data_IF_491845238258
#
_entry.id   IF_491845238258
#
_cell.length_a   1.000
_cell.length_b   1.000
_cell.length_c   1.000
_cell.angle_alpha   90.00
_cell.angle_beta   90.00
_cell.angle_gamma   90.00
#
_symmetry.space_group_name_H-M   'P 1'
#
loop_
_entity.id
_entity.type
_entity.pdbx_description
1 polymer ?
#
# COMPACT_ATOMS: atom_id res chain seq x y z
N UNK A 1 19.22 9.43 -12.34
CA UNK A 1 20.35 9.32 -11.48
C UNK A 1 21.40 8.78 -11.57
N UNK A 2 22.95 8.96 -11.77
CA UNK A 2 23.93 8.34 -11.78
C UNK A 2 24.20 7.34 -10.42
N UNK A 3 25.43 6.82 -10.28
CA UNK A 3 26.01 6.27 -9.46
C UNK A 3 26.48 7.27 -7.98
N UNK A 4 26.80 8.45 -8.53
CA UNK A 4 27.87 9.20 -7.88
C UNK A 4 26.76 10.44 -7.07
N UNK A 5 25.50 10.65 -7.98
CA UNK A 5 24.63 11.15 -7.48
C UNK A 5 23.62 10.33 -6.44
N UNK A 6 23.66 9.20 -6.59
CA UNK A 6 23.22 7.85 -5.64
C UNK A 6 23.51 8.13 -4.22
N UNK A 7 25.36 8.23 -4.36
CA UNK A 7 25.79 7.84 -3.08
C UNK A 7 25.82 9.51 -2.47
N UNK A 8 26.07 10.58 -2.69
CA UNK A 8 25.99 11.78 -2.72
C UNK A 8 24.71 11.88 -1.80
N UNK A 9 23.51 11.78 -2.08
CA UNK A 9 22.36 11.56 -1.66
C UNK A 9 22.30 10.43 -0.44
N UNK A 10 22.37 9.10 -0.85
CA UNK A 10 22.94 8.58 0.57
C UNK A 10 23.49 9.18 1.23
N UNK A 11 24.68 9.41 1.60
CA UNK A 11 25.49 10.43 2.41
C UNK A 11 24.42 11.64 2.77
N UNK A 12 23.73 12.33 2.37
CA UNK A 12 23.37 13.44 2.98
C UNK A 12 22.13 12.80 3.73
N UNK A 13 21.45 11.91 3.16
CA UNK A 13 20.12 11.23 4.27
C UNK A 13 20.67 10.59 5.21
N UNK A 14 21.62 9.97 5.37
CA UNK A 14 22.84 9.41 6.89
C UNK A 14 22.86 10.66 7.66
N UNK A 15 23.79 11.40 7.19
CA UNK A 15 23.68 12.89 7.81
C UNK A 15 22.73 13.18 8.97
N UNK A 16 21.36 13.74 7.62
CA UNK A 16 20.22 14.35 8.61
C UNK A 16 19.84 12.91 9.68
N UNK A 17 19.64 11.82 9.24
CA UNK A 17 19.54 10.89 10.09
C UNK A 17 20.21 11.14 12.01
N UNK A 18 21.39 11.40 11.42
CA UNK A 18 22.23 11.00 12.12
C UNK A 18 22.42 12.70 13.37
N UNK A 19 21.62 13.56 12.55
CA UNK A 19 21.54 14.81 13.71
C UNK A 19 20.62 14.64 14.17
N UNK A 20 19.23 14.10 13.57
CA UNK A 20 17.97 13.77 14.06
C UNK A 20 18.29 13.07 15.52
N UNK A 21 18.99 12.10 15.30
CA UNK A 21 19.53 10.95 16.33
C UNK A 21 20.33 10.83 17.13
N UNK A 22 20.62 12.63 16.92
CA UNK A 22 21.91 12.80 17.91
C UNK A 22 22.60 12.51 19.05
N UNK A 23 21.34 12.29 20.04
CA UNK A 23 21.37 11.86 21.59
C UNK A 23 20.20 11.05 22.20
N UNK A 24 20.10 10.62 23.27
CA UNK A 24 18.89 9.80 23.72
C UNK A 24 17.77 10.41 23.56
N UNK A 25 17.40 11.98 24.00
CA UNK A 25 16.32 12.70 23.78
C UNK A 25 16.06 12.83 22.41
N UNK A 26 16.55 12.89 21.81
CA UNK A 26 16.72 13.30 20.32
C UNK A 26 15.81 11.92 19.22
N UNK A 27 15.96 10.93 19.75
CA UNK A 27 16.37 9.75 19.22
C UNK A 27 14.65 9.14 19.95
N UNK A 28 14.08 9.67 20.66
CA UNK A 28 12.99 9.11 21.77
C UNK A 28 12.21 10.49 21.10
N UNK A 29 12.36 11.68 20.85
CA UNK A 29 11.44 12.62 20.03
C UNK A 29 11.14 12.12 18.95
N UNK A 30 12.23 11.29 17.81
CA UNK A 30 12.29 11.22 16.56
C UNK A 30 11.08 9.46 16.86
N UNK A 31 11.61 9.01 17.48
CA UNK A 31 10.49 7.43 17.55
C UNK A 31 8.98 7.79 17.63
N UNK A 32 8.42 8.80 18.63
CA UNK A 32 7.17 9.42 19.15
C UNK A 32 6.44 10.53 17.73
N UNK A 33 7.69 11.14 17.24
CA UNK A 33 6.93 12.23 15.93
C UNK A 33 6.85 11.19 15.02
N UNK A 34 7.21 9.96 14.56
CA UNK A 34 7.06 8.80 13.36
C UNK A 34 6.01 7.78 14.31
N UNK A 35 5.50 7.55 15.50
CA UNK A 35 5.01 6.72 15.92
C UNK A 35 3.09 7.81 15.53
N UNK A 36 3.21 9.06 16.23
CA UNK A 36 2.18 9.63 15.91
C UNK A 36 2.16 9.71 14.29
N UNK A 37 3.22 9.79 13.58
CA UNK A 37 2.52 10.02 11.91
C UNK A 37 2.08 8.78 11.81
N UNK A 38 2.75 7.79 11.70
CA UNK A 38 1.88 6.16 11.07
C UNK A 38 1.26 5.61 11.57
N UNK A 39 0.45 6.07 13.38
CA UNK A 39 -0.67 6.10 13.64
C UNK A 39 -1.65 6.80 12.76
N UNK A 40 -1.44 7.94 12.53
CA UNK A 40 -2.34 8.75 11.73
C UNK A 40 -2.92 8.44 10.89
N UNK A 41 -1.41 7.67 9.70
CA UNK A 41 -2.16 6.98 8.22
C UNK A 41 -2.51 5.66 8.70
N UNK A 42 -2.40 4.74 9.49
CA UNK A 42 -3.26 4.13 10.09
C UNK A 42 -4.54 3.83 10.13
N UNK A 43 -5.15 4.89 10.96
CA UNK A 43 -5.88 5.64 11.57
C UNK A 43 -7.06 5.51 10.14
N UNK A 44 -6.48 7.08 9.40
CA UNK A 44 -7.00 6.91 8.09
C UNK A 44 -7.35 6.05 7.25
N UNK A 45 -6.99 4.99 6.83
CA UNK A 45 -6.47 3.53 6.52
C UNK A 45 -8.02 2.99 6.89
N UNK A 46 -8.21 3.01 8.24
CA UNK A 46 -8.73 1.99 9.11
C UNK A 46 -10.55 2.37 9.64
N UNK A 47 -10.28 3.77 9.67
CA UNK A 47 -11.48 4.08 10.65
C UNK A 47 -12.69 4.90 9.77
N UNK A 48 -13.45 4.70 10.22
CA UNK A 48 -14.62 5.37 9.41
C UNK A 48 -14.27 7.20 8.99
N UNK A 49 -14.70 7.37 7.98
CA UNK A 49 -14.18 8.69 7.12
C UNK A 49 -15.40 9.12 6.34
N UNK A 50 -16.22 10.39 6.78
CA UNK A 50 -17.26 11.00 6.29
C UNK A 50 -17.90 9.37 5.96
N UNK A 51 -18.49 9.05 4.80
CA UNK A 51 -20.06 8.18 4.55
C UNK A 51 -19.41 6.72 4.77
N UNK A 52 -17.73 6.80 4.18
CA UNK A 52 -17.44 5.78 3.92
C UNK A 52 -16.85 4.83 5.40
N UNK A 53 -17.59 3.44 5.38
CA UNK A 53 -17.26 2.54 7.04
C UNK A 53 -16.05 2.65 7.28
N UNK A 54 -15.87 1.82 7.96
CA UNK A 54 -14.63 1.46 8.41
C UNK A 54 -14.22 0.30 7.74
N UNK A 55 -12.56 0.36 7.88
CA UNK A 55 -12.04 -0.38 6.58
C UNK A 55 -11.72 -2.30 7.21
N UNK A 56 -12.76 -3.23 7.20
CA UNK A 56 -12.30 -4.30 7.52
C UNK A 56 -12.61 -5.65 6.65
N UNK A 57 -12.21 -6.71 6.85
CA UNK A 57 -12.11 -8.12 5.97
C UNK A 57 -11.29 -7.91 4.84
N UNK A 58 -11.39 -8.56 4.01
CA UNK A 58 -10.40 -8.53 2.98
C UNK A 58 -9.99 -7.28 1.93
N UNK A 59 -8.66 -6.94 1.86
CA UNK A 59 -8.52 -5.66 0.76
C UNK A 59 -7.44 -5.70 -0.34
N UNK A 60 -7.51 -5.23 -1.52
CA UNK A 60 -6.07 -5.03 -2.10
C UNK A 60 -5.78 -3.58 -1.63
N UNK A 61 -4.65 -3.67 -1.05
CA UNK A 61 -3.64 -2.11 -1.17
C UNK A 61 -2.42 -1.81 -2.01
N UNK A 62 -1.81 -1.02 -1.98
CA UNK A 62 -0.64 -0.58 -2.63
C UNK A 62 -0.45 1.28 -2.07
N UNK A 63 0.85 1.85 -2.21
CA UNK A 63 1.70 2.62 -2.20
C UNK A 63 2.20 3.00 -3.11
N UNK A 64 2.28 4.12 -3.59
CA UNK A 64 2.78 5.18 -4.79
C UNK A 64 3.66 6.15 -4.01
N UNK A 65 4.47 6.69 -4.34
CA UNK A 65 5.67 7.58 -3.73
C UNK A 65 5.93 8.30 -5.27
N UNK A 66 6.16 9.88 -5.01
CA UNK A 66 6.56 10.74 -5.93
C UNK A 66 7.76 10.14 -7.06
N UNK A 67 7.07 10.62 -8.41
CA UNK A 67 7.95 10.36 -9.10
C UNK A 67 8.18 8.93 -9.33
N UNK A 68 8.29 7.98 -8.54
CA UNK A 68 7.89 6.71 -9.16
C UNK A 68 6.65 6.03 -9.56
N UNK A 69 5.80 6.80 -8.74
CA UNK A 69 4.82 5.73 -9.04
C UNK A 69 3.92 5.09 -8.07
N UNK A 70 3.14 4.24 -7.93
CA UNK A 70 2.90 2.97 -7.81
C UNK A 70 4.53 1.84 -7.65
N UNK A 71 4.34 1.94 -5.95
CA UNK A 71 6.11 1.14 -5.91
C UNK A 71 5.82 0.06 -5.31
N UNK A 72 4.15 -0.57 -4.76
CA UNK A 72 3.87 -1.94 -3.99
C UNK A 72 2.59 -1.75 -3.49
N UNK A 73 2.43 -3.38 -3.96
CA UNK A 73 0.60 -4.04 -4.17
C UNK A 73 0.67 -4.98 -3.45
N UNK A 74 -0.34 -4.99 -2.05
CA UNK A 74 -0.38 -6.17 -1.35
C UNK A 74 -2.12 -6.68 -1.25
N UNK A 75 -2.03 -7.99 -0.34
CA UNK A 75 -3.45 -7.97 -0.12
C UNK A 75 -3.48 -8.30 1.28
N UNK A 76 -5.07 -8.53 1.70
CA UNK A 76 -4.85 -9.27 3.55
C UNK A 76 -6.11 -9.25 3.75
N UNK A 77 -6.32 -10.14 4.35
CA UNK A 77 -7.54 -10.85 4.69
C UNK A 77 -8.22 -9.71 6.22
N UNK A 78 -7.24 -8.92 6.96
CA UNK A 78 -7.23 -8.51 7.51
C UNK A 78 -7.34 -7.31 7.88
N UNK A 79 -7.95 -6.36 7.09
CA UNK A 79 -7.33 -5.51 6.60
C UNK A 79 -7.23 -4.27 8.01
N UNK A 80 -7.99 -4.23 9.10
CA UNK A 80 -7.66 -3.30 10.00
C UNK A 80 -6.34 -3.46 10.82
N UNK A 81 -6.18 -5.06 10.92
CA UNK A 81 -4.69 -4.91 11.50
C UNK A 81 -3.32 -4.81 10.64
N UNK A 82 -3.79 -5.14 9.31
CA UNK A 82 -2.87 -4.88 8.60
C UNK A 82 -2.53 -3.56 7.89
N UNK A 83 -3.21 -2.63 7.76
CA UNK A 83 -3.50 -1.81 7.34
C UNK A 83 -2.82 -0.17 8.69
N UNK A 84 -3.20 -0.90 9.51
CA UNK A 84 -2.63 -0.11 11.04
C UNK A 84 -1.09 0.09 10.82
N UNK A 85 -0.76 -1.23 10.99
CA UNK A 85 0.86 -1.94 11.37
C UNK A 85 1.40 -1.34 9.70
N UNK A 86 1.08 -1.08 8.92
CA UNK A 86 1.92 -0.90 7.23
C UNK A 86 2.53 0.57 7.51
N UNK A 87 2.11 0.98 7.89
CA UNK A 87 2.69 2.52 8.17
C UNK A 87 3.79 2.26 9.70
N UNK A 88 4.01 1.83 10.51
CA UNK A 88 4.77 1.39 11.37
C UNK A 88 5.47 0.60 11.10
N UNK A 89 5.49 0.05 10.28
CA UNK A 89 6.53 -1.16 9.72
C UNK A 89 6.68 -2.49 10.75
N UNK A 90 5.55 -2.63 11.88
CA UNK A 90 5.86 -3.91 12.95
C UNK A 90 5.79 -4.97 12.21
N UNK A 91 4.58 -5.59 11.33
CA UNK A 91 3.59 -7.09 10.72
C UNK A 91 4.54 -6.49 9.31
N UNK A 92 5.33 -5.75 8.63
CA UNK A 92 5.29 -5.92 6.71
C UNK A 92 6.98 -4.71 6.88
N UNK A 93 8.21 -5.36 6.22
CA UNK A 93 8.65 -4.60 6.31
C UNK A 93 8.66 -3.25 4.83
N UNK A 94 7.85 -3.01 4.32
CA UNK A 94 7.75 -2.17 3.46
C UNK A 94 7.94 -0.52 4.38
N UNK A 95 7.19 0.03 5.62
CA UNK A 95 7.67 1.04 5.98
C UNK A 95 9.44 0.80 6.27
N UNK A 96 9.66 0.01 6.64
CA UNK A 96 11.33 0.03 6.66
C UNK A 96 12.08 0.08 5.62
N UNK A 97 11.70 -0.57 4.13
CA UNK A 97 12.27 -0.24 3.04
C UNK A 97 11.83 1.21 2.58
N UNK A 98 10.55 1.88 2.88
CA UNK A 98 10.37 2.78 2.01
C UNK A 98 9.23 3.57 3.45
N UNK A 99 10.30 4.65 3.92
CA UNK A 99 9.39 5.48 5.12
C UNK A 99 8.38 6.16 4.97
N UNK A 100 7.34 5.43 5.47
CA UNK A 100 6.08 6.72 5.18
C UNK A 100 5.85 7.80 4.98
N UNK A 101 6.55 8.72 5.43
CA UNK A 101 6.88 10.25 5.42
C UNK A 101 7.14 10.37 3.77
N UNK A 102 7.28 9.26 2.82
CA UNK A 102 7.96 9.70 1.53
C UNK A 102 6.62 9.09 0.84
N UNK A 103 5.76 8.22 1.34
CA UNK A 103 4.60 8.15 0.32
C UNK A 103 3.42 9.27 0.79
N UNK A 104 2.99 8.83 -1.44
CA UNK A 104 1.85 9.84 -1.55
C UNK A 104 1.13 9.55 -1.46
N UNK A 105 0.88 8.30 -1.95
CA UNK A 105 -1.03 8.01 -1.58
C UNK A 105 -0.57 6.23 -1.42
N UNK A 106 -1.77 5.85 -0.47
CA UNK A 106 -1.85 4.64 -0.05
C UNK A 106 -3.31 4.35 -0.93
N UNK A 107 -3.46 3.53 -1.61
CA UNK A 107 -5.00 3.10 -2.18
C UNK A 107 -5.59 1.85 -1.72
N UNK A 108 -6.52 1.43 -1.07
CA UNK A 108 -6.95 0.39 -0.56
C UNK A 108 -8.57 0.13 -1.47
N UNK A 109 -8.58 -1.04 -1.83
CA UNK A 109 -10.05 -1.56 -2.67
C UNK A 109 -10.55 -2.83 -1.77
N UNK A 110 -12.02 -2.28 -1.52
CA UNK A 110 -12.61 -3.57 -0.41
C UNK A 110 -13.31 -4.51 -1.62
N UNK A 111 -12.60 -5.08 -2.29
CA UNK A 111 -12.83 -5.61 -3.64
C UNK A 111 -14.33 -6.84 -3.04
N UNK A 112 -14.26 -7.38 -1.85
CA UNK A 112 -15.61 -7.85 -1.76
C UNK A 112 -17.06 -7.23 -1.70
N UNK A 113 -16.74 -6.36 -1.81
CA UNK A 113 -17.60 -5.38 -1.57
C UNK A 113 -18.34 -4.92 -3.61
N UNK A 114 -17.22 -4.90 -4.14
CA UNK A 114 -17.85 -5.49 -5.74
C UNK A 114 -18.18 -6.57 -6.23
N UNK A 115 -17.69 -7.95 -5.51
CA UNK A 115 -18.15 -9.01 -5.78
C UNK A 115 -19.67 -9.45 -5.66
N UNK A 116 -20.14 -8.71 -4.35
CA UNK A 116 -21.73 -8.63 -4.81
C UNK A 116 -22.36 -7.73 -5.98
N UNK A 117 -21.75 -6.90 -6.92
CA UNK A 117 -22.16 -6.55 -7.82
C UNK A 117 -21.80 -7.33 -8.97
N UNK A 118 -20.85 -8.21 -8.77
CA UNK A 118 -20.53 -9.24 -9.84
C UNK A 118 -20.73 -10.33 -9.81
N UNK A 119 -22.13 -10.57 -10.58
CA UNK A 119 -22.67 -12.12 -10.27
C UNK A 119 -22.54 -13.01 -11.21
N UNK A 120 -21.95 -12.66 -11.98
CA UNK A 120 -20.99 -13.85 -12.66
C UNK A 120 -19.47 -14.31 -12.01
N UNK A 121 -19.12 -13.92 -11.12
CA UNK A 121 -17.72 -14.09 -10.56
C UNK A 121 -18.27 -14.82 -8.93
N UNK A 122 -19.47 -14.85 -8.41
CA UNK A 122 -19.84 -14.77 -7.25
C UNK A 122 -19.49 -16.43 -6.46
N UNK A 123 -20.17 -16.79 -7.85
CA UNK A 123 -20.08 -19.00 -7.64
C UNK A 123 -18.30 -19.22 -7.95
N UNK A 124 -17.40 -18.77 -8.40
CA UNK A 124 -16.20 -18.85 -8.53
C UNK A 124 -14.99 -18.57 -7.66
N UNK A 125 -15.98 -17.59 -6.77
CA UNK A 125 -15.44 -16.73 -5.69
C UNK A 125 -15.89 -17.37 -4.40
N UNK A 126 -16.73 -18.03 -4.20
CA UNK A 126 -17.56 -18.67 -2.93
C UNK A 126 -16.62 -20.17 -3.26
N UNK A 127 -15.95 -20.36 -4.71
CA UNK A 127 -15.37 -22.09 -4.57
C UNK A 127 -13.88 -21.58 -3.99
N UNK A 128 -13.40 -21.19 -4.50
CA UNK A 128 -11.61 -20.38 -4.38
C UNK A 128 -11.70 -20.08 -2.37
N UNK A 129 -12.52 -18.88 -2.16
CA UNK A 129 -12.34 -18.79 -0.76
C UNK A 129 -11.76 -17.31 -1.18
N UNK A 130 -11.56 -16.06 0.46
CA UNK A 130 -11.09 -15.18 -0.18
C UNK A 130 -9.98 -14.97 0.22
N UNK A 131 -9.17 -16.04 0.57
CA UNK A 131 -7.65 -16.03 0.55
C UNK A 131 -7.14 -15.86 -0.86
N UNK A 132 -7.82 -16.87 -1.69
CA UNK A 132 -7.23 -17.00 -3.03
C UNK A 132 -7.60 -15.96 -3.67
N UNK A 133 -8.70 -15.50 -3.54
CA UNK A 133 -9.60 -14.29 -4.59
C UNK A 133 -8.25 -12.84 -4.36
N UNK A 134 -8.34 -13.02 -3.15
CA UNK A 134 -6.94 -11.85 -2.67
C UNK A 134 -5.84 -11.68 -3.27
N UNK A 135 -5.39 -13.39 -3.31
CA UNK A 135 -3.90 -13.47 -4.22
C UNK A 135 -3.77 -13.51 -5.82
N UNK A 136 -5.58 -13.44 -6.15
CA UNK A 136 -5.44 -13.80 -7.84
C UNK A 136 -5.34 -12.23 -7.87
N UNK A 137 -6.54 -11.66 -7.91
CA UNK A 137 -6.53 -9.72 -7.64
C UNK A 137 -4.91 -9.33 -7.69
N UNK A 138 -4.06 -9.66 -6.75
CA UNK A 138 -3.20 -9.25 -5.78
C UNK A 138 -2.18 -9.46 -7.27
N UNK A 139 -2.02 -10.42 -7.49
CA UNK A 139 -0.98 -10.81 -8.84
C UNK A 139 -1.57 -10.43 -10.28
N UNK A 140 -3.14 -10.21 -10.75
CA UNK A 140 -3.31 -9.28 -11.79
C UNK A 140 -3.06 -8.15 -11.54
N UNK A 141 -3.35 -7.58 -10.40
CA UNK A 141 -2.85 -6.15 -10.22
C UNK A 141 -1.04 -5.91 -10.25
N UNK A 142 -0.48 -6.97 -9.75
CA UNK A 142 1.16 -6.77 -9.85
C UNK A 142 1.45 -7.21 -11.43
N UNK A 143 1.02 -8.05 -12.18
CA UNK A 143 1.53 -7.79 -13.56
C UNK A 143 1.03 -6.73 -14.34
N UNK A 144 -0.13 -5.92 -14.32
CA UNK A 144 -0.55 -4.73 -14.88
C UNK A 144 0.33 -3.87 -14.73
N UNK A 145 0.32 -3.56 -13.44
CA UNK A 145 1.33 -2.64 -12.86
C UNK A 145 3.20 -2.53 -12.34
N UNK A 146 3.16 -3.54 -12.23
CA UNK A 146 4.44 -4.32 -12.21
C UNK A 146 5.53 -3.05 -11.32
N UNK A 147 4.98 -2.94 -9.87
CA UNK A 147 5.47 -2.27 -8.75
C UNK A 147 6.51 -2.51 -8.88
N UNK A 148 7.97 -1.81 -8.41
CA UNK A 148 9.29 -2.39 -8.16
C UNK A 148 9.51 -3.17 -6.90
N UNK A 149 8.73 -2.66 -5.81
CA UNK A 149 9.14 -3.75 -4.52
C UNK A 149 8.63 -5.00 -4.60
N UNK A 150 7.25 -5.07 -5.51
CA UNK A 150 7.25 -6.53 -5.50
C UNK A 150 7.65 -7.50 -6.81
N UNK A 151 8.43 -6.63 -7.75
CA UNK A 151 9.05 -6.98 -8.80
C UNK A 151 10.51 -7.73 -8.31
N UNK A 152 10.88 -7.72 -7.12
CA UNK A 152 12.16 -8.45 -6.69
C UNK A 152 12.24 -9.91 -5.91
N UNK A 153 12.79 -10.84 -5.99
CA UNK A 153 13.11 -11.63 -4.78
C UNK A 153 14.46 -11.83 -4.34
N UNK A 154 14.62 -11.97 -3.02
CA UNK A 154 15.38 -12.19 -2.50
C UNK A 154 16.43 -14.00 -2.64
N UNK A 155 17.14 -13.86 -3.03
CA UNK A 155 17.84 -15.20 -3.19
C UNK A 155 18.75 -15.91 -2.14
N UNK A 156 18.70 -17.32 -1.94
CA UNK A 156 19.13 -17.69 -1.23
C UNK A 156 20.77 -17.33 -0.58
N UNK A 157 21.51 -16.35 -1.51
CA UNK A 157 22.82 -15.89 -1.08
C UNK A 157 22.88 -14.35 -1.10
N UNK A 158 21.39 -13.95 -0.84
CA UNK A 158 21.52 -12.35 -0.69
C UNK A 158 21.16 -11.54 -1.45
N UNK A 159 21.72 -12.02 -2.65
CA UNK A 159 21.25 -10.86 -3.70
C UNK A 159 19.79 -10.95 -4.33
N UNK A 160 19.68 -9.74 -5.07
CA UNK A 160 18.23 -9.87 -5.72
C UNK A 160 18.05 -10.52 -6.74
N UNK A 161 16.90 -10.75 -7.35
CA UNK A 161 16.52 -11.60 -8.58
C UNK A 161 15.42 -10.63 -8.77
N UNK A 162 15.20 -10.37 -10.57
CA UNK A 162 13.71 -10.11 -11.30
C UNK A 162 13.39 -10.94 -11.11
N UNK A 163 11.98 -10.58 -10.70
CA UNK A 163 10.60 -11.47 -10.18
C UNK A 163 9.61 -11.65 -11.88
N UNK A 164 9.73 -12.33 -12.34
CA UNK A 164 8.73 -12.43 -13.51
C UNK A 164 7.36 -12.85 -12.75
N UNK A 165 6.08 -12.09 -13.09
CA UNK A 165 4.82 -12.04 -12.73
C UNK A 165 4.13 -13.13 -13.63
N UNK A 166 4.78 -12.84 -14.87
CA UNK A 166 3.84 -13.56 -15.55
C UNK A 166 4.27 -15.67 -15.62
N UNK A 167 5.35 -15.57 -15.41
CA UNK A 167 5.64 -17.32 -14.96
C UNK A 167 5.73 -17.66 -13.98
N UNK A 168 5.10 -16.81 -12.85
CA UNK A 168 4.44 -17.40 -11.50
C UNK A 168 3.94 -18.61 -11.47
N UNK A 169 4.31 -18.86 -10.74
CA UNK A 169 3.65 -20.65 -9.85
C UNK A 169 3.21 -20.17 -8.86
N UNK A 170 2.57 -19.30 -8.44
CA UNK A 170 1.83 -18.99 -7.04
C UNK A 170 0.63 -19.16 -7.34
N UNK A 171 -0.32 -19.70 -6.04
CA UNK A 171 -1.84 -20.14 -6.08
C UNK A 171 -2.18 -18.30 -6.41
N UNK A 172 -2.17 -17.64 -6.43
CA UNK A 172 -2.66 -16.46 -7.06
C UNK A 172 -2.51 -16.64 -8.72
N UNK A 173 -1.27 -16.46 -9.19
CA UNK A 173 -1.28 -16.80 -10.76
C UNK A 173 -1.52 -18.09 -11.34
N UNK A 174 -2.23 -19.32 -10.40
CA UNK A 174 -2.73 -20.42 -11.24
C UNK A 174 -4.52 -20.11 -11.02
N UNK A 175 -4.82 -19.14 -10.55
CA UNK A 175 -6.12 -18.78 -10.20
C UNK A 175 -6.57 -17.49 -10.94
N UNK A 176 -6.07 -16.62 -11.38
CA UNK A 176 -5.81 -14.87 -11.87
C UNK A 176 -6.97 -15.03 -12.71
N UNK A 177 -6.93 -15.85 -13.82
CA UNK A 177 -7.90 -15.88 -14.86
C UNK A 177 -9.22 -16.11 -14.26
N UNK A 178 -9.46 -16.92 -13.23
CA UNK A 178 -10.85 -17.61 -12.63
C UNK A 178 -11.92 -16.70 -12.11
N UNK A 179 -11.71 -14.96 -12.60
CA UNK A 179 -12.40 -13.77 -12.04
C UNK A 179 -11.90 -13.23 -12.57
N UNK A 180 -13.05 -13.08 -13.84
CA UNK A 180 -12.95 -11.84 -14.84
C UNK A 180 -13.60 -10.77 -14.67
N UNK A 181 -15.05 -11.05 -14.29
CA UNK A 181 -15.61 -9.87 -13.79
C UNK A 181 -15.14 -9.11 -12.12
N UNK A 182 -15.45 -9.56 -11.45
CA UNK A 182 -14.38 -9.14 -10.31
C UNK A 182 -13.40 -8.28 -10.65
N UNK A 183 -12.40 -8.89 -11.26
CA UNK A 183 -11.34 -8.13 -11.69
C UNK A 183 -11.10 -7.09 -12.56
N UNK A 184 -12.32 -6.95 -13.58
CA UNK A 184 -12.37 -5.98 -14.53
C UNK A 184 -13.31 -4.61 -13.23
N UNK A 185 -14.21 -4.88 -12.45
CA UNK A 185 -14.57 -3.91 -11.41
C UNK A 185 -13.04 -3.62 -10.59
N UNK A 186 -12.74 -4.33 -9.73
CA UNK A 186 -11.55 -4.38 -9.09
C UNK A 186 -10.47 -3.14 -9.84
N UNK A 187 -9.88 -3.61 -11.15
CA UNK A 187 -9.20 -2.95 -11.94
C UNK A 187 -10.10 -1.10 -11.84
N UNK A 188 -11.01 -1.50 -12.36
CA UNK A 188 -11.86 -0.06 -12.29
C UNK A 188 -11.88 0.68 -11.19
N UNK A 189 -12.46 0.34 -10.07
CA UNK A 189 -12.13 1.06 -8.72
C UNK A 189 -10.57 1.16 -8.22
N UNK A 190 -9.93 0.73 -8.65
CA UNK A 190 -8.36 1.06 -8.35
C UNK A 190 -7.89 2.17 -8.98
N UNK A 191 -8.25 1.93 -10.25
CA UNK A 191 -8.03 3.07 -11.18
C UNK A 191 -8.06 4.63 -11.14
N UNK A 192 -9.43 4.61 -10.28
CA UNK A 192 -10.29 5.40 -10.21
C UNK A 192 -9.95 6.42 -8.76
N UNK A 193 -9.68 5.27 -7.79
CA UNK A 193 -8.69 5.81 -6.26
C UNK A 193 -7.10 6.21 -6.68
N UNK A 194 -6.82 5.42 -7.72
CA UNK A 194 -5.18 5.86 -8.20
C UNK A 194 -4.88 7.17 -8.66
N UNK A 195 -5.93 7.95 -9.43
CA UNK A 195 -6.59 8.72 -10.43
C UNK A 195 -6.57 10.03 -9.96
N UNK A 196 -7.27 9.79 -8.20
CA UNK A 196 -7.57 11.00 -7.43
C UNK A 196 -6.29 11.56 -6.48
N UNK A 197 -7.06 13.24 -6.66
CA UNK A 197 -5.79 14.20 -6.05
C UNK A 197 -6.34 14.10 -4.68
N UNK A 198 -5.45 14.71 -3.79
CA UNK A 198 -6.37 15.30 -1.82
C UNK A 198 -7.17 16.28 -2.36
N UNK A 199 -8.38 15.86 -1.87
CA UNK A 199 -9.37 16.68 -1.96
C UNK A 199 -8.79 18.44 -1.04
N UNK A 200 -9.64 19.31 -1.47
CA UNK A 200 -9.34 20.56 -0.56
C UNK A 200 -10.10 20.58 0.48
N UNK A 201 -11.15 19.95 0.88
CA UNK A 201 -11.65 20.06 1.95
C UNK A 201 -11.22 19.36 2.73
N UNK A 202 -10.62 18.42 2.56
CA UNK A 202 -10.07 17.43 3.53
C UNK A 202 -8.68 16.53 2.87
N UNK A 203 -7.82 17.01 2.71
CA UNK A 203 -6.56 16.81 2.37
C UNK A 203 -5.90 15.20 2.28
N UNK A 204 -6.56 14.55 3.69
CA UNK A 204 -5.88 13.42 3.70
C UNK A 204 -6.52 12.08 3.32
N UNK A 205 -7.71 12.18 2.88
CA UNK A 205 -8.79 10.89 2.30
C UNK A 205 -9.67 11.62 1.07
N UNK A 206 -9.59 10.72 0.32
CA UNK A 206 -10.84 10.54 -0.39
C UNK A 206 -11.55 9.09 -0.43
N UNK A 207 -12.72 8.70 -0.95
CA UNK A 207 -13.71 7.89 -0.64
C UNK A 207 -14.67 7.57 -1.71
N UNK A 208 -14.68 6.42 -1.66
CA UNK A 208 -15.68 5.77 -2.60
C UNK A 208 -16.43 4.66 -1.93
N UNK A 209 -16.92 3.87 -2.78
CA UNK A 209 -17.93 2.63 -2.47
C UNK A 209 -16.82 1.49 -2.52
N UNK A 210 -16.06 1.71 -3.01
CA UNK A 210 -15.54 0.35 -3.05
C UNK A 210 -14.42 0.26 -2.36
N UNK A 211 -13.64 1.71 -1.69
CA UNK A 211 -12.41 1.78 -0.94
C UNK A 211 -12.04 3.35 -0.60
N UNK A 212 -10.63 3.76 -0.18
CA UNK A 212 -10.04 4.88 -0.20
C UNK A 212 -8.75 4.57 -0.96
N UNK A 213 -8.60 6.53 -1.05
CA UNK A 213 -7.03 6.78 -1.10
C UNK A 213 -7.18 7.79 0.18
N UNK A 214 -5.79 7.55 0.68
CA UNK A 214 -4.95 8.35 2.19
C UNK A 214 -3.52 9.09 1.21
N UNK A 215 -3.58 10.10 1.25
CA UNK A 215 -2.54 11.00 1.11
C UNK A 215 -1.74 11.33 2.02
N UNK A 216 -0.55 10.49 2.39
CA UNK A 216 -0.12 11.07 4.21
C UNK A 216 0.94 12.04 3.63
N UNK A 217 1.59 12.55 2.79
CA UNK A 217 2.46 13.98 2.67
C UNK A 217 0.90 15.02 2.99
N UNK A 218 -0.17 14.86 3.11
CA UNK A 218 -0.83 16.28 3.40
C UNK A 218 -0.79 15.88 4.96
N UNK A 219 -0.87 15.01 5.56
CA UNK A 219 -0.55 15.05 6.79
C UNK A 219 0.48 15.33 7.49
N UNK A 220 2.05 15.36 6.67
CA UNK A 220 3.19 16.22 7.08
C UNK A 220 2.79 17.93 7.03
N UNK A 221 1.97 17.78 5.64
CA UNK A 221 2.31 19.40 5.42
C UNK A 221 1.06 20.62 6.41
N UNK A 222 -0.03 19.67 7.24
CA UNK A 222 -1.00 20.27 8.13
C UNK A 222 -0.36 20.16 9.17
N UNK A 223 0.88 20.04 9.60
CA UNK A 223 1.96 20.35 10.91
C UNK A 223 1.17 19.25 11.98
N UNK A 224 0.52 18.14 11.64
CA UNK A 224 0.02 17.13 12.44
C UNK A 224 0.77 16.00 13.24
N UNK A 225 2.08 16.66 12.69
CA UNK A 225 3.32 15.77 13.46
C UNK A 225 3.80 16.53 14.33
N UNK A 226 3.38 18.17 15.00
CA UNK A 226 3.96 18.64 15.68
C UNK A 226 3.37 18.34 17.31
#
# INVERSE_FOLDING_TARGET
>A
MNDRQYEEAFKGWRTSLRTLVSDAPGLAEWQERRFRFAHKIGELLTKPHGSSPETTGPVLYGVSIPGAGLCYVGQTLEAERRLRDLPVGESHHLANTLPPELWERVVVVRWPVLLAQASDAEQAAEALGAAVCGLALEHRLQLVTSPPLNGRRRHRHGQWRPRDHAQSRSRGAGHAAALPGLWDMTWDAWRHLAGESAPTDNPFVTTSQAGRAVFPSAVLDDGGAA
#
